data_IF_254687605953
#
_entry.id   IF_254687605953
#
_cell.length_a   1.000
_cell.length_b   1.000
_cell.length_c   1.000
_cell.angle_alpha   90.00
_cell.angle_beta   90.00
_cell.angle_gamma   90.00
#
_symmetry.space_group_name_H-M   'P 1'
#
loop_
_entity.id
_entity.type
_entity.pdbx_description
1 polymer ?
#
# COMPACT_ATOMS: atom_id res chain seq x y z
N UNK A 1 0.07 -27.72 35.07
CA UNK A 1 -1.13 -27.53 36.29
C UNK A 1 -0.24 -27.44 37.33
N UNK A 2 0.78 -27.99 37.70
CA UNK A 2 1.65 -28.13 39.38
C UNK A 2 2.15 -26.87 40.08
N UNK A 3 2.80 -26.06 38.85
CA UNK A 3 3.38 -24.56 39.38
C UNK A 3 2.28 -23.81 39.75
N UNK A 4 1.00 -23.25 39.18
CA UNK A 4 0.04 -22.94 39.90
C UNK A 4 -0.15 -23.02 40.85
N UNK A 5 -0.37 -24.77 41.48
CA UNK A 5 -1.18 -25.36 42.62
C UNK A 5 0.01 -24.92 44.31
N UNK A 6 1.41 -24.91 43.42
CA UNK A 6 2.56 -25.00 44.27
C UNK A 6 2.21 -22.97 44.46
N UNK A 7 2.05 -22.04 44.14
CA UNK A 7 2.01 -20.74 44.19
C UNK A 7 0.50 -20.54 45.40
N UNK A 8 -0.45 -20.93 44.81
CA UNK A 8 -1.30 -20.68 45.36
C UNK A 8 -1.76 -21.55 46.88
N UNK A 9 -1.01 -22.16 47.13
CA UNK A 9 -0.73 -22.90 48.29
C UNK A 9 0.46 -22.33 49.22
N UNK A 10 1.18 -21.36 48.16
CA UNK A 10 2.29 -20.77 49.24
C UNK A 10 1.64 -19.25 49.59
N UNK A 11 0.79 -18.52 48.36
CA UNK A 11 0.05 -17.73 49.23
C UNK A 11 -0.98 -18.09 49.76
N UNK A 12 -1.65 -18.99 50.18
CA UNK A 12 -2.76 -19.28 50.92
C UNK A 12 -1.95 -19.32 52.77
N UNK A 13 -0.41 -20.05 52.81
CA UNK A 13 -0.26 -20.54 53.71
C UNK A 13 0.67 -18.70 53.98
N UNK A 14 0.84 -18.03 53.55
CA UNK A 14 1.19 -16.93 53.35
C UNK A 14 0.46 -16.12 54.46
N UNK A 15 -1.08 -16.05 53.86
CA UNK A 15 -1.92 -15.62 54.31
C UNK A 15 -2.92 -15.83 55.52
N UNK A 16 -2.35 -17.12 55.91
CA UNK A 16 -2.31 -17.78 56.97
C UNK A 16 -1.40 -17.74 58.22
N UNK A 17 -0.15 -17.85 57.98
CA UNK A 17 0.90 -17.60 58.91
C UNK A 17 0.82 -15.69 59.21
N UNK A 18 0.15 -14.42 58.29
CA UNK A 18 0.24 -13.54 59.07
C UNK A 18 -0.80 -12.98 59.80
N UNK A 19 -1.91 -13.60 59.87
CA UNK A 19 -3.13 -13.07 60.69
C UNK A 19 -2.74 -12.68 61.92
N UNK A 20 -2.13 -13.35 63.10
CA UNK A 20 -2.27 -13.88 64.53
C UNK A 20 -1.09 -13.05 65.38
N UNK A 21 -0.05 -12.51 64.39
CA UNK A 21 1.32 -11.78 64.98
C UNK A 21 1.63 -11.00 64.30
N UNK A 22 1.72 -9.36 64.45
CA UNK A 22 2.50 -8.18 64.17
C UNK A 22 1.56 -7.46 63.23
N UNK A 23 1.87 -6.18 64.14
CA UNK A 23 1.58 -4.68 63.74
C UNK A 23 0.72 -4.73 62.46
N UNK A 24 -0.56 -3.86 62.89
CA UNK A 24 -1.31 -3.50 61.83
C UNK A 24 -0.85 -2.92 60.30
N UNK A 25 0.53 -1.83 60.74
CA UNK A 25 0.81 -1.52 59.70
C UNK A 25 1.57 -2.02 58.72
N UNK A 26 2.39 -3.48 59.15
CA UNK A 26 3.46 -3.95 58.29
C UNK A 26 2.37 -4.45 57.56
N UNK A 27 1.32 -5.18 57.88
CA UNK A 27 0.09 -5.77 57.48
C UNK A 27 -0.53 -5.47 56.13
N UNK A 28 -0.55 -4.01 56.66
CA UNK A 28 -1.40 -2.99 55.49
C UNK A 28 -0.36 -2.59 54.38
N UNK A 29 1.20 -2.41 54.63
CA UNK A 29 1.89 -2.25 53.90
C UNK A 29 2.20 -3.25 52.66
N UNK A 30 2.06 -4.29 53.21
CA UNK A 30 2.46 -5.73 52.56
C UNK A 30 1.01 -5.88 51.42
N UNK A 31 -0.33 -5.95 51.98
CA UNK A 31 -1.48 -6.09 51.76
C UNK A 31 -1.73 -5.05 50.74
N UNK A 32 -1.14 -3.72 50.78
CA UNK A 32 -0.87 -2.42 49.70
C UNK A 32 -0.06 -3.18 48.49
N UNK A 33 1.13 -3.44 48.85
CA UNK A 33 2.34 -3.94 48.03
C UNK A 33 1.66 -5.22 46.97
N UNK A 34 0.62 -6.22 47.64
CA UNK A 34 0.10 -7.17 46.94
C UNK A 34 -1.20 -6.89 45.77
N UNK A 35 -2.09 -5.41 46.39
CA UNK A 35 -2.79 -5.24 45.39
C UNK A 35 -2.43 -4.37 44.47
N UNK A 36 -1.29 -4.12 44.38
CA UNK A 36 -0.44 -2.97 43.93
C UNK A 36 0.07 -4.03 42.48
N UNK A 37 0.79 -5.52 42.80
CA UNK A 37 0.80 -5.63 42.03
C UNK A 37 -0.06 -6.49 40.94
N UNK A 38 -1.49 -7.32 41.97
CA UNK A 38 -2.13 -7.37 41.25
C UNK A 38 -3.32 -6.50 40.07
N UNK A 39 -2.85 -5.29 40.28
CA UNK A 39 -3.95 -3.91 39.77
C UNK A 39 -2.44 -3.80 38.06
N UNK A 40 -0.59 -3.82 38.66
CA UNK A 40 0.28 -4.08 37.46
C UNK A 40 -0.07 -5.42 36.64
N UNK A 41 0.04 -6.18 36.78
CA UNK A 41 -0.35 -7.79 36.41
C UNK A 41 -1.61 -7.73 35.29
N UNK A 42 -2.71 -6.94 36.22
CA UNK A 42 -4.11 -6.87 35.12
C UNK A 42 -3.67 -5.64 33.74
N UNK A 43 -3.01 -4.84 34.23
CA UNK A 43 -2.58 -3.35 33.67
C UNK A 43 -1.46 -3.85 32.57
N UNK A 44 -0.95 -4.58 32.71
CA UNK A 44 0.32 -5.76 31.57
C UNK A 44 -0.78 -6.08 30.89
N UNK A 45 -1.69 -7.20 31.12
CA UNK A 45 -2.65 -7.63 30.59
C UNK A 45 -3.20 -7.12 30.13
N UNK A 46 -3.89 -6.06 30.28
CA UNK A 46 -4.45 -5.39 29.30
C UNK A 46 -3.89 -4.73 28.34
N UNK A 47 -2.64 -4.08 28.37
CA UNK A 47 -1.72 -3.81 27.65
C UNK A 47 -1.33 -4.43 26.29
N UNK A 48 -0.74 -6.18 26.71
CA UNK A 48 -0.62 -7.54 25.63
C UNK A 48 -2.02 -7.16 24.85
N UNK A 49 -3.13 -7.11 25.35
CA UNK A 49 -4.36 -7.45 24.90
C UNK A 49 -4.94 -6.44 23.98
N UNK A 50 -4.27 -5.05 24.10
CA UNK A 50 -4.58 -3.72 23.31
C UNK A 50 -3.49 -4.10 21.96
N UNK A 51 -2.01 -4.61 22.61
CA UNK A 51 -1.09 -4.49 21.31
C UNK A 51 -1.45 -5.50 20.73
N UNK A 52 -2.16 -7.16 21.06
CA UNK A 52 -2.23 -8.10 20.21
C UNK A 52 -3.54 -7.42 19.50
N UNK A 53 -4.70 -6.55 19.77
CA UNK A 53 -5.75 -6.41 18.75
C UNK A 53 -4.92 -5.33 18.22
N UNK A 54 -4.26 -4.52 18.75
CA UNK A 54 -3.35 -3.23 17.37
C UNK A 54 -3.08 -4.68 16.17
N UNK A 55 -2.09 -5.49 16.80
CA UNK A 55 -1.67 -6.03 15.53
C UNK A 55 -2.44 -6.84 14.80
N UNK A 56 -3.57 -7.20 15.23
CA UNK A 56 -4.94 -8.33 14.15
C UNK A 56 -5.20 -7.03 13.47
N UNK A 57 -5.45 -5.95 13.90
CA UNK A 57 -5.93 -4.73 12.96
C UNK A 57 -5.25 -3.86 11.80
N UNK A 58 -3.51 -4.13 11.94
CA UNK A 58 -2.65 -3.85 11.00
C UNK A 58 -2.84 -5.34 9.88
N UNK A 59 -2.63 -6.44 10.45
CA UNK A 59 -2.66 -7.35 9.75
C UNK A 59 -4.50 -7.57 9.22
N UNK A 60 -4.98 -7.60 9.35
CA UNK A 60 -6.15 -7.04 8.61
C UNK A 60 -6.34 -6.55 7.28
N UNK A 61 -5.32 -5.71 7.39
CA UNK A 61 -5.26 -3.92 6.65
C UNK A 61 -4.40 -4.39 5.35
N UNK A 62 -3.11 -5.26 5.78
CA UNK A 62 -2.29 -5.64 5.61
C UNK A 62 -3.36 -6.47 3.90
N UNK A 63 -3.81 -7.66 4.57
CA UNK A 63 -4.79 -8.36 3.35
C UNK A 63 -5.83 -7.91 3.02
N UNK A 64 -6.60 -6.75 3.47
CA UNK A 64 -7.28 -5.66 2.93
C UNK A 64 -6.47 -5.06 1.46
N UNK A 65 -5.74 -4.48 1.79
CA UNK A 65 -4.76 -3.67 0.77
C UNK A 65 -4.59 -4.95 -0.66
N UNK A 66 -3.84 -6.19 0.44
CA UNK A 66 -3.39 -7.15 -0.43
C UNK A 66 -4.61 -7.63 -1.61
N UNK A 67 -5.63 -7.57 -0.66
CA UNK A 67 -6.47 -7.88 -1.69
C UNK A 67 -7.68 -6.96 -2.62
N UNK A 68 -7.65 -5.63 -2.27
CA UNK A 68 -7.63 -4.62 -2.93
C UNK A 68 -7.04 -4.88 -4.67
N UNK A 69 -5.64 -5.10 -4.25
CA UNK A 69 -4.70 -4.83 -5.40
C UNK A 69 -5.04 -5.65 -6.21
N UNK A 70 -5.37 -7.22 -6.08
CA UNK A 70 -5.70 -8.61 -6.44
C UNK A 70 -6.90 -8.03 -7.34
N UNK A 71 -8.27 -7.56 -6.62
CA UNK A 71 -9.62 -6.85 -7.26
C UNK A 71 -9.42 -6.37 -8.46
N UNK A 72 -8.35 -4.95 -8.26
CA UNK A 72 -7.80 -4.09 -9.36
C UNK A 72 -7.79 -4.38 -10.53
N UNK A 73 -6.42 -5.82 -10.29
CA UNK A 73 -5.94 -6.26 -11.47
C UNK A 73 -6.78 -7.20 -11.85
N UNK A 74 -8.12 -7.86 -11.48
CA UNK A 74 -8.73 -8.68 -12.32
C UNK A 74 -10.20 -7.73 -13.07
N UNK A 75 -10.50 -6.60 -11.83
CA UNK A 75 -11.36 -6.09 -12.82
C UNK A 75 -11.22 -5.12 -14.13
N UNK A 76 -9.64 -4.34 -13.62
CA UNK A 76 -9.03 -4.32 -15.33
C UNK A 76 -8.96 -5.06 -16.16
N UNK A 77 -8.64 -6.41 -16.08
CA UNK A 77 -8.58 -7.19 -16.94
C UNK A 77 -10.11 -7.50 -17.69
N UNK A 78 -11.24 -7.53 -16.49
CA UNK A 78 -12.43 -8.09 -17.63
C UNK A 78 -13.04 -6.93 -17.98
N UNK A 79 -13.13 -5.54 -17.45
CA UNK A 79 -13.39 -4.63 -18.38
C UNK A 79 -12.64 -4.20 -19.43
N UNK A 80 -11.61 -4.32 -19.56
CA UNK A 80 -10.68 -4.50 -20.91
C UNK A 80 -11.73 -5.37 -21.56
N UNK A 81 -11.97 -6.60 -21.13
CA UNK A 81 -12.33 -7.95 -22.20
C UNK A 81 -13.96 -7.10 -22.56
N UNK A 82 -15.10 -6.96 -21.89
CA UNK A 82 -15.62 -6.13 -21.87
C UNK A 82 -15.92 -5.59 -22.92
N UNK A 83 -14.80 -3.84 -23.01
CA UNK A 83 -15.23 -2.88 -23.58
C UNK A 83 -14.81 -3.08 -25.20
N UNK A 84 -14.03 -3.86 -24.86
CA UNK A 84 -12.62 -4.50 -26.42
C UNK A 84 -14.66 -5.76 -27.47
N UNK A 85 -14.98 -6.20 -26.01
CA UNK A 85 -16.05 -6.66 -27.15
C UNK A 85 -17.32 -6.15 -27.75
N UNK A 86 -17.34 -4.94 -27.11
CA UNK A 86 -18.82 -3.85 -27.40
C UNK A 86 -17.87 -3.00 -28.39
N UNK A 87 -16.33 -2.37 -28.52
CA UNK A 87 -15.87 -1.69 -30.05
C UNK A 87 -15.94 -3.26 -30.79
N UNK A 88 -15.41 -4.31 -30.30
CA UNK A 88 -15.67 -5.46 -31.95
C UNK A 88 -17.27 -5.20 -32.70
N UNK A 89 -18.67 -5.25 -31.72
CA UNK A 89 -19.47 -5.33 -32.07
C UNK A 89 -20.35 -3.93 -32.30
N UNK A 90 -19.57 -3.01 -32.22
CA UNK A 90 -19.75 -1.47 -32.71
C UNK A 90 -19.07 -1.51 -34.19
N UNK A 91 -18.18 -2.03 -33.95
CA UNK A 91 -16.94 -2.28 -35.70
C UNK A 91 -17.91 -3.37 -36.59
N UNK A 92 -18.66 -3.95 -36.00
CA UNK A 92 -19.47 -4.69 -37.25
C UNK A 92 -20.48 -4.06 -37.49
N UNK A 93 -21.41 -3.16 -36.42
CA UNK A 93 -22.78 -2.98 -36.77
C UNK A 93 -22.06 -1.67 -37.54
N UNK A 94 -21.08 -1.11 -37.98
CA UNK A 94 -20.58 -0.12 -39.06
C UNK A 94 -20.28 -0.52 -40.13
N UNK A 95 -19.57 -1.87 -40.17
CA UNK A 95 -19.40 -2.42 -41.10
C UNK A 95 -20.28 -2.80 -41.80
N UNK A 96 -21.36 -3.57 -41.05
CA UNK A 96 -22.80 -3.79 -42.07
C UNK A 96 -23.63 -2.14 -42.48
N UNK A 97 -23.54 -1.02 -41.58
CA UNK A 97 -23.88 0.04 -42.44
C UNK A 97 -23.37 1.02 -43.30
N UNK A 98 -22.07 0.89 -43.40
CA UNK A 98 -21.10 1.32 -44.33
C UNK A 98 -21.74 0.43 -45.82
N UNK A 99 -21.34 -0.87 -45.67
CA UNK A 99 -21.26 -2.04 -46.87
C UNK A 99 -22.75 -1.68 -47.14
N UNK A 100 -24.34 -1.41 -46.78
CA UNK A 100 -25.62 -1.06 -46.87
C UNK A 100 -25.07 0.32 -47.80
N UNK A 101 -24.81 1.57 -47.03
CA UNK A 101 -24.52 2.67 -47.91
C UNK A 101 -24.05 2.59 -49.13
N UNK A 102 -22.95 2.30 -49.43
CA UNK A 102 -21.87 1.63 -50.27
C UNK A 102 -23.10 1.12 -51.48
N UNK A 103 -24.35 0.27 -51.17
CA UNK A 103 -25.00 -0.62 -51.71
C UNK A 103 -26.04 0.69 -52.24
N UNK A 104 -26.75 1.37 -51.34
CA UNK A 104 -27.63 2.39 -51.83
C UNK A 104 -26.56 3.66 -53.45
N UNK A 105 -25.45 3.81 -52.71
CA UNK A 105 -25.10 4.57 -54.03
C UNK A 105 -24.66 4.38 -55.27
N UNK A 106 -24.39 2.84 -55.04
CA UNK A 106 -23.97 2.06 -56.11
C UNK A 106 -25.62 2.14 -56.91
N UNK A 107 -26.81 1.44 -56.53
CA UNK A 107 -28.21 1.92 -56.81
C UNK A 107 -28.21 3.07 -57.16
N UNK A 108 -28.01 4.27 -56.65
CA UNK A 108 -28.11 5.16 -56.87
C UNK A 108 -27.64 6.36 -58.16
N UNK A 109 -25.89 5.27 -58.20
CA UNK A 109 -25.03 5.51 -59.41
C UNK A 109 -26.19 5.09 -60.40
N UNK A 110 -26.23 3.50 -60.49
CA UNK A 110 -27.20 3.23 -61.78
C UNK A 110 -28.34 3.66 -62.14
N UNK A 111 -29.14 4.78 -61.27
CA UNK A 111 -30.62 5.06 -61.34
C UNK A 111 -30.55 6.71 -62.11
N UNK A 112 -29.12 7.60 -61.55
CA UNK A 112 -28.54 8.44 -62.58
C UNK A 112 -27.81 8.16 -63.36
N UNK A 113 -26.76 7.06 -63.65
CA UNK A 113 -26.46 6.97 -65.37
C UNK A 113 -27.53 6.48 -66.18
N UNK A 114 -28.72 6.37 -66.11
CA UNK A 114 -29.70 6.34 -66.68
C UNK A 114 -30.70 8.14 -66.90
N UNK A 115 -29.97 8.98 -66.27
CA UNK A 115 -30.83 9.96 -66.15
C UNK A 115 -29.13 11.55 -66.27
N UNK A 116 -28.23 11.29 -66.05
CA UNK A 116 -27.20 12.13 -66.72
C UNK A 116 -27.16 12.39 -68.45
N UNK A 117 -28.13 12.18 -68.88
CA UNK A 117 -28.02 12.92 -70.42
C UNK A 117 -28.82 13.96 -70.34
N UNK A 118 -28.77 14.45 -69.32
CA UNK A 118 -29.35 15.77 -69.20
C UNK A 118 -28.70 16.75 -67.88
N UNK A 119 -28.58 17.58 -68.44
CA UNK A 119 -27.96 18.88 -67.22
C UNK A 119 -26.72 19.12 -66.19
N UNK A 120 -25.69 19.51 -67.33
CA UNK A 120 -24.46 20.46 -67.05
C UNK A 120 -24.55 21.81 -66.33
N UNK A 121 -25.12 22.23 -65.25
CA UNK A 121 -24.40 23.63 -65.10
C UNK A 121 -23.78 23.89 -63.43
N UNK A 122 -22.60 24.66 -63.56
CA UNK A 122 -21.42 24.96 -62.48
C UNK A 122 -22.38 26.65 -61.85
N UNK A 123 -22.09 26.56 -60.23
CA UNK A 123 -22.49 27.50 -59.61
C UNK A 123 -21.31 27.92 -58.56
N UNK A 124 -20.74 28.61 -58.79
CA UNK A 124 -19.37 29.19 -58.15
C UNK A 124 -18.98 30.73 -58.22
N UNK A 125 -18.14 31.17 -57.34
CA UNK A 125 -17.65 30.89 -55.81
C UNK A 125 -17.75 32.18 -55.17
N UNK A 126 -18.22 32.40 -53.73
CA UNK A 126 -17.97 33.24 -53.10
C UNK A 126 -16.69 33.15 -52.07
N UNK A 127 -15.55 34.03 -51.46
CA UNK A 127 -14.53 33.53 -50.79
C UNK A 127 -14.98 34.75 -49.47
N UNK A 128 -15.32 33.46 -48.59
CA UNK A 128 -15.87 33.77 -46.76
C UNK A 128 -14.32 33.74 -46.25
N UNK A 129 -13.87 34.74 -45.23
CA UNK A 129 -12.22 34.95 -44.69
C UNK A 129 -12.62 34.28 -43.55
N UNK A 130 -13.72 33.23 -43.36
CA UNK A 130 -13.16 32.21 -42.40
C UNK A 130 -12.50 30.70 -42.81
N UNK A 131 -12.82 30.60 -44.61
CA UNK A 131 -12.03 30.08 -44.90
C UNK A 131 -10.90 29.19 -44.79
N UNK A 132 -9.87 30.17 -44.58
CA UNK A 132 -8.52 29.36 -44.44
C UNK A 132 -8.40 28.80 -42.84
N UNK A 133 -9.43 28.73 -41.97
CA UNK A 133 -9.29 28.21 -40.51
C UNK A 133 -10.21 27.00 -40.22
N UNK A 134 -11.45 27.34 -41.39
CA UNK A 134 -12.20 25.91 -41.82
C UNK A 134 -11.99 24.78 -41.91
N UNK A 135 -10.43 24.53 -42.57
CA UNK A 135 -9.80 23.14 -42.92
C UNK A 135 -8.84 22.73 -41.27
N UNK A 136 -8.74 23.57 -40.33
CA UNK A 136 -7.94 23.35 -39.31
C UNK A 136 -9.14 23.22 -38.44
N UNK A 137 -10.52 23.89 -38.08
CA UNK A 137 -11.57 22.97 -37.60
C UNK A 137 -12.29 21.77 -38.26
N UNK A 138 -11.72 21.98 -38.91
CA UNK A 138 -12.31 20.81 -40.06
C UNK A 138 -11.46 19.30 -39.64
N UNK A 139 -10.43 19.58 -39.93
CA UNK A 139 -9.06 18.55 -39.63
C UNK A 139 -9.53 18.07 -37.90
N UNK A 140 -9.50 18.78 -37.33
CA UNK A 140 -9.87 18.55 -36.04
C UNK A 140 -11.40 17.59 -35.47
N UNK A 141 -12.12 18.09 -36.25
CA UNK A 141 -13.49 17.91 -36.17
C UNK A 141 -13.30 16.49 -36.54
N UNK A 142 -12.70 15.90 -38.15
CA UNK A 142 -12.84 15.14 -38.80
C UNK A 142 -11.76 13.86 -38.08
N UNK A 143 -10.79 14.39 -36.98
CA UNK A 143 -9.92 13.61 -36.69
C UNK A 143 -10.71 12.84 -35.12
N UNK A 144 -11.68 13.80 -34.86
CA UNK A 144 -12.32 13.38 -33.57
C UNK A 144 -13.50 12.95 -33.95
N UNK A 145 -14.03 12.86 -35.05
CA UNK A 145 -15.50 12.32 -35.93
C UNK A 145 -14.26 10.71 -36.30
N UNK A 146 -13.69 10.76 -37.10
CA UNK A 146 -12.98 9.59 -37.25
C UNK A 146 -12.33 8.76 -36.12
N UNK A 147 -12.14 9.24 -34.49
CA UNK A 147 -11.78 8.44 -33.61
C UNK A 147 -12.94 8.07 -33.52
N UNK A 148 -14.40 8.95 -33.35
CA UNK A 148 -15.67 8.48 -33.16
C UNK A 148 -16.61 7.59 -34.01
N UNK A 149 -15.84 7.62 -34.82
CA UNK A 149 -16.50 6.38 -36.24
C UNK A 149 -15.45 5.54 -37.14
N UNK A 150 -14.58 5.89 -36.63
CA UNK A 150 -13.23 4.11 -36.95
C UNK A 150 -13.18 3.63 -35.60
N UNK A 151 -13.69 2.59 -35.74
CA UNK A 151 -13.74 1.73 -34.68
C UNK A 151 -12.22 0.95 -34.23
N UNK A 152 -11.45 0.79 -35.40
CA UNK A 152 -10.24 0.22 -35.52
C UNK A 152 -9.14 1.45 -34.77
N UNK A 153 -9.52 3.08 -34.99
CA UNK A 153 -8.88 4.10 -33.90
C UNK A 153 -9.53 4.35 -32.95
N UNK A 154 -10.72 3.69 -32.51
CA UNK A 154 -11.14 3.77 -31.01
C UNK A 154 -10.87 2.74 -30.48
N UNK A 155 -10.63 1.75 -30.56
CA UNK A 155 -10.13 0.37 -30.10
C UNK A 155 -8.66 0.67 -29.81
N UNK A 156 -8.00 1.54 -30.86
CA UNK A 156 -6.33 1.77 -30.63
C UNK A 156 -5.93 2.64 -29.19
N UNK A 157 -7.16 3.61 -28.70
CA UNK A 157 -7.00 4.60 -27.86
C UNK A 157 -7.80 3.66 -27.05
N UNK A 158 -8.49 2.81 -27.18
CA UNK A 158 -8.90 2.55 -25.57
C UNK A 158 -7.96 0.91 -25.26
N UNK A 159 -6.96 0.84 -26.33
CA UNK A 159 -5.90 -0.58 -25.92
C UNK A 159 -4.87 0.30 -25.41
N UNK A 160 -4.45 1.63 -26.06
CA UNK A 160 -3.67 3.10 -25.21
C UNK A 160 -3.65 3.18 -23.74
N UNK A 161 -5.01 3.56 -23.49
CA UNK A 161 -5.41 4.00 -22.22
C UNK A 161 -5.60 2.66 -21.31
N UNK A 162 -5.90 1.79 -21.62
CA UNK A 162 -5.68 0.84 -20.91
C UNK A 162 -4.38 0.35 -20.48
N UNK A 163 -3.74 -0.25 -21.44
CA UNK A 163 -2.06 -0.31 -20.94
C UNK A 163 -1.33 1.00 -20.51
N UNK A 164 -1.60 2.36 -20.30
CA UNK A 164 -1.63 3.23 -19.70
C UNK A 164 -2.55 3.29 -18.09
N UNK A 165 -3.09 2.96 -17.45
CA UNK A 165 -3.84 2.42 -16.41
C UNK A 165 -3.14 0.90 -16.30
N UNK A 166 -2.99 0.14 -16.83
CA UNK A 166 -2.07 -1.43 -16.34
C UNK A 166 -0.60 -0.90 -15.41
N UNK A 167 0.13 -0.12 -16.51
CA UNK A 167 1.27 0.13 -16.01
C UNK A 167 1.21 1.03 -14.96
N UNK A 168 0.79 1.83 -14.74
CA UNK A 168 0.36 2.66 -12.99
C UNK A 168 0.42 2.07 -12.53
N UNK A 169 -0.67 1.11 -12.61
CA UNK A 169 -1.37 0.01 -11.41
C UNK A 169 -0.35 -0.89 -10.64
N UNK A 170 1.08 -1.30 -12.03
CA UNK A 170 1.68 -2.65 -11.87
C UNK A 170 2.90 -1.82 -11.38
N UNK A 171 3.52 -0.45 -11.24
CA UNK A 171 4.64 0.22 -11.03
C UNK A 171 3.76 0.54 -9.41
N UNK A 172 2.58 0.73 -9.16
CA UNK A 172 2.54 0.90 -7.70
C UNK A 172 2.58 -0.51 -7.01
N UNK A 173 2.30 -1.72 -7.50
CA UNK A 173 3.00 -2.62 -6.87
C UNK A 173 4.43 -2.98 -6.54
N UNK A 174 4.43 -2.63 -7.65
CA UNK A 174 5.99 -2.80 -7.39
C UNK A 174 7.21 -2.13 -6.85
N UNK A 175 6.57 -0.67 -6.28
CA UNK A 175 7.13 -0.06 -5.29
C UNK A 175 6.12 -0.32 -4.13
N UNK A 176 5.24 -0.83 -3.75
CA UNK A 176 4.45 -1.28 -2.50
C UNK A 176 5.04 -2.21 -2.06
N UNK A 177 5.84 -2.97 -2.65
CA UNK A 177 6.58 -4.42 -2.60
C UNK A 177 7.95 -4.03 -1.87
N UNK A 178 8.10 -3.10 -2.65
CA UNK A 178 9.82 -2.54 -2.28
C UNK A 178 9.91 -1.68 -0.92
N UNK A 179 8.72 -0.96 -0.75
CA UNK A 179 8.36 -0.89 1.10
C UNK A 179 8.65 -1.85 1.63
N UNK A 180 7.73 -3.01 1.29
CA UNK A 180 7.74 -4.24 2.20
C UNK A 180 9.20 -4.63 2.63
N UNK A 181 10.06 -4.90 1.37
CA UNK A 181 11.53 -5.24 1.49
C UNK A 181 11.94 -4.66 2.55
N UNK A 182 12.10 -3.46 2.15
CA UNK A 182 12.42 -2.14 3.19
C UNK A 182 12.41 -2.17 4.68
N UNK A 183 10.83 -2.84 4.72
CA UNK A 183 10.43 -2.88 6.02
C UNK A 183 11.34 -4.15 6.93
N UNK A 184 10.88 -5.10 5.92
CA UNK A 184 11.61 -6.63 6.23
C UNK A 184 13.19 -6.47 6.26
N UNK A 185 13.34 -6.13 5.97
CA UNK A 185 15.23 -5.67 5.82
C UNK A 185 15.66 -4.86 6.99
N UNK A 186 15.30 -3.66 7.42
CA UNK A 186 15.24 -2.95 8.98
C UNK A 186 14.66 -3.58 9.83
N UNK A 187 13.20 -4.39 9.79
CA UNK A 187 13.15 -5.43 10.77
C UNK A 187 14.14 -6.55 10.93
N UNK A 188 15.21 -7.17 10.09
CA UNK A 188 16.10 -8.30 9.94
C UNK A 188 17.13 -7.70 10.84
N UNK A 189 17.65 -6.62 10.57
CA UNK A 189 18.56 -5.59 11.67
C UNK A 189 18.39 -5.21 12.90
N UNK A 190 17.04 -4.69 13.34
CA UNK A 190 16.15 -4.73 14.62
C UNK A 190 16.38 -6.31 15.33
N UNK A 191 16.06 -7.22 14.28
CA UNK A 191 16.48 -8.67 14.67
C UNK A 191 18.04 -8.75 15.42
N UNK A 192 18.51 -8.62 14.52
CA UNK A 192 20.10 -9.11 14.92
C UNK A 192 20.77 -7.92 15.77
N UNK A 193 20.16 -6.99 16.39
CA UNK A 193 20.52 -6.09 17.39
C UNK A 193 19.83 -7.00 18.49
N UNK A 194 18.75 -7.34 18.64
CA UNK A 194 17.76 -8.09 19.97
C UNK A 194 18.62 -9.44 20.23
N UNK A 195 18.81 -9.83 19.37
CA UNK A 195 19.36 -11.41 19.38
C UNK A 195 21.03 -10.94 20.03
N UNK A 196 21.06 -9.91 20.38
CA UNK A 196 22.47 -9.62 21.16
C UNK A 196 22.85 -10.68 22.74
N UNK A 197 23.77 -11.26 22.84
CA UNK A 197 24.28 -11.62 23.95
C UNK A 197 25.24 -10.73 24.88
N UNK A 198 25.36 -10.74 25.82
CA UNK A 198 26.49 -10.59 26.63
C UNK A 198 27.92 -11.29 26.81
N UNK A 199 28.18 -12.44 25.83
CA UNK A 199 29.22 -13.21 25.39
C UNK A 199 29.78 -12.45 24.25
N UNK A 200 28.54 -12.04 23.33
CA UNK A 200 29.26 -11.23 22.29
C UNK A 200 30.39 -9.99 22.26
N UNK A 201 30.81 -9.86 21.53
CA UNK A 201 31.53 -8.38 20.89
C UNK A 201 30.59 -7.48 20.94
N UNK A 202 30.75 -6.34 21.63
CA UNK A 202 29.55 -5.15 21.69
C UNK A 202 30.12 -4.33 20.57
N UNK A 203 31.09 -4.41 19.48
CA UNK A 203 31.75 -4.00 18.44
C UNK A 203 30.73 -4.36 17.10
N UNK A 204 30.27 -5.42 17.42
CA UNK A 204 29.23 -6.39 16.31
C UNK A 204 27.76 -5.45 16.58
N UNK A 205 27.72 -5.00 17.06
CA UNK A 205 25.95 -3.90 17.78
C UNK A 205 26.21 -2.42 16.99
N UNK A 206 27.81 -2.27 17.11
CA UNK A 206 27.92 -0.92 16.04
C UNK A 206 27.73 -1.04 14.47
N UNK A 207 28.01 -1.79 14.12
CA UNK A 207 27.85 -2.76 12.31
C UNK A 207 26.11 -2.72 12.45
N UNK A 208 25.63 -3.21 13.32
CA UNK A 208 24.18 -3.27 13.26
C UNK A 208 23.64 -2.12 12.87
N UNK A 209 23.76 -1.10 13.95
CA UNK A 209 23.48 0.22 14.29
C UNK A 209 23.53 1.01 12.70
N UNK A 210 24.75 0.93 12.54
CA UNK A 210 24.98 1.61 11.34
C UNK A 210 24.33 1.30 10.11
N UNK A 211 24.08 -0.33 9.91
CA UNK A 211 23.20 -1.08 8.85
C UNK A 211 21.87 -0.50 9.06
N UNK A 212 21.06 -0.81 10.35
CA UNK A 212 19.95 0.00 10.13
C UNK A 212 19.81 1.24 10.11
N UNK A 213 20.46 2.31 10.29
CA UNK A 213 20.73 3.64 9.71
C UNK A 213 20.58 3.46 8.43
N UNK A 214 20.97 3.05 7.54
CA UNK A 214 21.17 2.61 6.09
C UNK A 214 19.61 2.06 5.68
N UNK A 215 19.26 1.33 6.53
CA UNK A 215 17.88 0.60 6.71
C UNK A 215 16.71 1.90 6.02
N UNK A 216 16.91 2.76 7.48
CA UNK A 216 15.79 3.92 7.56
C UNK A 216 15.77 4.51 6.43
N UNK A 217 17.10 5.30 6.20
CA UNK A 217 17.50 6.01 4.68
C UNK A 217 16.91 5.37 3.70
N UNK A 218 16.94 4.33 3.32
CA UNK A 218 16.41 3.04 2.12
C UNK A 218 15.13 3.47 2.55
N UNK A 219 14.39 3.06 3.41
CA UNK A 219 12.74 3.32 4.09
C UNK A 219 12.47 4.47 3.35
N UNK A 220 13.28 5.29 3.73
CA UNK A 220 12.45 7.07 3.81
C UNK A 220 12.29 7.04 1.81
N UNK A 221 13.71 6.89 1.28
CA UNK A 221 13.71 6.92 0.35
C UNK A 221 12.98 6.55 -1.08
N UNK A 222 12.56 5.07 -0.63
CA UNK A 222 11.56 4.19 -1.11
C UNK A 222 10.18 4.64 -1.03
N UNK A 223 10.28 5.15 0.73
CA UNK A 223 8.48 5.53 0.86
C UNK A 223 8.40 7.32 0.12
N UNK A 224 9.44 8.16 -0.12
CA UNK A 224 9.06 9.04 -1.62
C UNK A 224 8.92 8.70 -2.56
N UNK A 225 9.40 7.57 -3.27
CA UNK A 225 9.77 7.10 -4.62
C UNK A 225 7.90 6.69 -4.79
N UNK A 226 7.29 5.71 -3.50
CA UNK A 226 6.32 5.17 -3.53
C UNK A 226 4.91 6.51 -3.67
N UNK A 227 5.23 7.29 -2.59
CA UNK A 227 4.17 8.66 -3.07
C UNK A 227 4.31 9.20 -4.33
N UNK A 228 5.22 9.46 -4.85
CA UNK A 228 5.31 9.76 -6.51
C UNK A 228 4.57 8.81 -7.51
N UNK A 229 4.11 7.55 -7.26
CA UNK A 229 3.39 6.95 -7.79
C UNK A 229 1.99 7.02 -7.55
N UNK A 230 1.83 6.70 -6.16
CA UNK A 230 0.52 6.85 -5.40
C UNK A 230 -0.53 8.20 -5.86
N UNK A 231 0.37 9.60 -6.34
CA UNK A 231 -0.25 10.67 -6.65
C UNK A 231 -0.91 10.06 -8.18
N UNK A 232 -0.14 9.69 -9.01
CA UNK A 232 -0.25 9.26 -10.44
C UNK A 232 -2.17 8.04 -10.28
N UNK A 233 -2.01 7.71 -8.93
CA UNK A 233 -3.29 6.54 -8.80
C UNK A 233 -4.51 6.97 -8.20
N UNK A 234 -4.24 8.22 -7.74
CA UNK A 234 -5.81 8.71 -7.06
C UNK A 234 -6.75 9.19 -7.98
N UNK A 235 -6.47 9.49 -9.19
CA UNK A 235 -7.26 9.72 -10.89
C UNK A 235 -7.88 8.16 -11.52
N UNK A 236 -7.09 7.26 -11.04
CA UNK A 236 -7.14 5.87 -11.57
C UNK A 236 -8.18 4.80 -10.77
N UNK A 237 -7.47 4.62 -9.16
CA UNK A 237 -8.37 3.91 -8.26
C UNK A 237 -7.96 4.76 -6.91
N UNK A 238 -9.30 5.39 -7.04
CA UNK A 238 -8.87 5.71 -5.66
C UNK A 238 -9.27 5.27 -4.22
N UNK A 239 -9.89 3.59 -4.10
CA UNK A 239 -9.55 3.03 -3.26
C UNK A 239 -8.47 2.09 -3.06
N UNK A 240 -7.71 2.24 -3.71
CA UNK A 240 -6.42 1.71 -4.16
C UNK A 240 -5.12 2.67 -3.36
N UNK A 241 -5.47 4.34 -3.63
CA UNK A 241 -4.23 5.05 -3.06
C UNK A 241 -4.95 5.09 -1.83
N UNK A 242 -6.09 5.05 -1.40
CA UNK A 242 -6.58 5.66 -0.07
C UNK A 242 -6.03 4.28 0.84
N UNK A 243 -5.93 3.71 0.40
CA UNK A 243 -5.70 1.71 1.18
C UNK A 243 -4.10 1.80 1.31
N UNK A 244 -3.52 2.19 0.22
CA UNK A 244 -2.23 1.90 0.18
C UNK A 244 -1.40 3.78 1.72
N UNK A 245 -2.16 4.69 0.87
CA UNK A 245 -1.65 5.35 2.20
C UNK A 245 -1.85 5.37 3.36
N UNK A 246 -3.27 5.31 3.74
CA UNK A 246 -3.68 4.56 5.21
C UNK A 246 -2.46 3.54 5.65
N UNK A 247 -2.21 2.62 4.77
CA UNK A 247 -0.56 1.82 5.64
C UNK A 247 0.88 2.24 5.22
N UNK A 248 0.84 2.89 4.20
CA UNK A 248 1.87 3.92 4.22
C UNK A 248 2.48 4.85 5.79
N UNK A 249 1.27 5.72 5.75
CA UNK A 249 1.41 6.68 6.92
C UNK A 249 1.55 5.64 7.90
N UNK A 250 0.95 4.65 8.44
CA UNK A 250 1.31 3.71 9.91
C UNK A 250 2.58 2.93 10.52
N UNK A 251 3.19 2.76 8.87
CA UNK A 251 4.34 2.00 8.49
C UNK A 251 5.59 3.48 8.89
N UNK A 252 5.42 4.93 8.45
CA UNK A 252 6.06 5.82 8.81
C UNK A 252 5.75 6.30 10.16
N UNK A 253 4.70 5.95 10.98
CA UNK A 253 4.58 6.09 12.22
C UNK A 253 5.64 5.30 13.09
N UNK A 254 5.47 3.78 12.89
CA UNK A 254 6.69 2.78 13.60
C UNK A 254 8.30 3.30 13.12
N UNK A 255 8.24 3.06 11.96
CA UNK A 255 9.72 3.78 11.61
C UNK A 255 10.29 4.90 11.88
N UNK A 256 9.35 5.75 11.97
CA UNK A 256 9.75 7.11 13.01
C UNK A 256 9.64 7.02 14.84
N UNK A 257 9.52 6.09 14.83
CA UNK A 257 9.04 5.90 16.42
C UNK A 257 10.83 6.66 17.14
N UNK A 258 10.32 6.88 18.42
CA UNK A 258 11.52 7.44 19.25
C UNK A 258 11.96 6.79 19.64
N UNK A 259 11.69 5.12 20.17
CA UNK A 259 12.70 4.18 20.21
C UNK A 259 13.72 4.59 19.36
N UNK A 260 13.47 4.12 17.60
CA UNK A 260 14.21 4.10 16.22
C UNK A 260 15.41 5.22 16.76
N UNK A 261 15.30 6.25 16.80
CA UNK A 261 16.02 6.75 17.12
C UNK A 261 16.78 6.55 17.98
N UNK A 262 16.70 6.55 19.38
CA UNK A 262 17.39 6.09 21.04
C UNK A 262 18.18 5.18 20.05
N UNK A 263 17.85 3.75 19.91
CA UNK A 263 19.11 3.03 19.42
C UNK A 263 19.77 3.35 18.15
N UNK A 264 19.44 4.46 17.49
CA UNK A 264 20.61 4.73 16.23
C UNK A 264 21.49 5.51 17.13
N UNK A 265 21.01 6.58 18.09
CA UNK A 265 21.87 7.59 18.64
C UNK A 265 22.75 7.17 19.91
N UNK A 266 21.93 6.33 20.98
CA UNK A 266 22.59 6.40 22.19
C UNK A 266 22.84 4.71 22.06
N UNK A 267 23.19 3.79 21.52
CA UNK A 267 23.43 2.43 21.57
C UNK A 267 24.97 2.34 21.38
N UNK A 268 25.09 3.62 20.27
CA UNK A 268 27.05 3.56 19.74
C UNK A 268 27.19 4.15 20.97
N UNK A 269 26.87 5.11 21.75
CA UNK A 269 26.99 5.57 23.14
C UNK A 269 27.21 4.51 24.38
N UNK A 270 26.57 4.02 24.11
CA UNK A 270 26.47 3.41 25.64
C UNK A 270 27.74 1.91 25.07
N UNK A 271 27.71 1.45 23.78
CA UNK A 271 29.00 1.17 23.22
C UNK A 271 30.10 1.25 23.77
N UNK A 272 30.51 2.42 23.20
CA UNK A 272 31.89 3.44 24.02
C UNK A 272 31.81 3.80 25.10
N UNK A 273 31.23 3.53 25.79
CA UNK A 273 30.93 4.26 27.27
C UNK A 273 31.29 2.49 28.10
N UNK A 274 31.00 1.70 27.31
CA UNK A 274 30.74 -0.14 28.08
C UNK A 274 30.29 -0.25 29.36
N UNK A 275 28.55 0.51 28.87
CA UNK A 275 27.94 0.87 29.50
C UNK A 275 26.67 -0.73 29.37
N UNK A 276 26.88 -1.55 30.63
CA UNK A 276 26.24 -2.69 30.24
C UNK A 276 24.55 -2.55 30.20
N UNK A 277 24.24 -1.99 31.53
CA UNK A 277 22.69 -1.66 31.50
C UNK A 277 22.05 -0.82 30.62
N UNK A 278 22.59 0.01 30.00
CA UNK A 278 22.11 1.00 28.88
C UNK A 278 21.98 -0.13 27.59
N UNK A 279 23.31 -0.79 27.39
CA UNK A 279 23.44 -1.23 26.08
C UNK A 279 22.42 -2.14 26.33
N UNK A 280 21.87 -2.92 27.54
CA UNK A 280 20.60 -4.07 27.52
C UNK A 280 19.42 -3.82 27.25
N UNK A 281 18.99 -1.96 27.86
CA UNK A 281 18.58 -1.27 27.47
C UNK A 281 17.39 -1.24 26.38
N UNK A 282 18.52 -0.86 25.45
CA UNK A 282 18.94 -0.67 23.85
C UNK A 282 18.31 -1.75 23.26
N UNK A 283 18.72 -2.78 23.83
CA UNK A 283 18.55 -4.25 23.38
C UNK A 283 17.26 -4.53 23.26
N UNK A 284 16.53 -4.60 24.54
CA UNK A 284 15.19 -4.61 24.92
C UNK A 284 14.54 -3.62 23.63
N UNK A 285 14.42 -2.94 23.57
CA UNK A 285 14.28 -1.65 22.87
C UNK A 285 13.78 -2.16 21.65
N UNK A 286 15.14 -2.29 20.47
CA UNK A 286 14.50 -3.31 19.66
C UNK A 286 14.16 -4.60 19.40
N UNK A 287 13.94 -5.69 20.62
CA UNK A 287 13.00 -6.48 20.49
C UNK A 287 11.40 -5.39 20.41
N UNK A 288 11.26 -5.06 21.33
CA UNK A 288 9.76 -4.09 21.70
C UNK A 288 9.41 -3.76 19.74
N UNK A 289 10.64 -2.95 19.32
CA UNK A 289 9.96 -2.67 17.83
C UNK A 289 9.77 -3.45 16.87
N UNK A 290 10.99 -4.62 16.84
CA UNK A 290 10.59 -5.71 16.22
C UNK A 290 9.35 -6.70 16.24
N UNK A 291 8.90 -6.34 17.71
CA UNK A 291 7.41 -6.60 17.76
C UNK A 291 6.34 -6.03 17.33
N UNK A 292 6.74 -4.66 17.34
CA UNK A 292 5.96 -4.05 16.38
C UNK A 292 5.46 -3.52 14.98
N UNK A 293 6.55 -4.28 13.97
CA UNK A 293 7.18 -4.18 12.96
C UNK A 293 6.26 -5.75 12.41
N UNK A 294 6.15 -6.54 13.07
CA UNK A 294 5.75 -7.55 12.83
C UNK A 294 4.20 -8.11 11.63
N UNK A 295 3.22 -7.30 12.34
CA UNK A 295 2.22 -6.92 11.84
C UNK A 295 1.81 -6.26 10.29
N UNK A 296 3.03 -5.65 9.86
CA UNK A 296 3.01 -5.35 8.31
C UNK A 296 4.11 -5.98 7.94
N UNK A 297 4.89 -7.41 8.70
CA UNK A 297 5.40 -8.15 7.73
C UNK A 297 4.91 -9.21 6.90
N UNK A 298 5.03 -9.40 5.54
CA UNK A 298 4.60 -10.27 4.88
C UNK A 298 4.57 -12.15 5.42
N UNK A 299 3.21 -12.50 6.00
CA UNK A 299 3.80 -14.06 6.40
C UNK A 299 3.97 -15.08 5.89
N UNK A 300 4.40 -14.89 4.38
CA UNK A 300 5.09 -15.17 3.16
C UNK A 300 5.78 -14.19 2.07
N UNK A 301 6.93 -14.54 2.06
CA UNK A 301 8.11 -14.40 0.88
C UNK A 301 8.73 -15.18 1.28
#
# INVERSE_FOLDING_TARGET
MTARKNDEDALQNLSKINLENTNSESNVKYLLFLQNLEKHEKMMETEQAERKMLRLKQEEQLEEVMKLIEITKNSLKMDFQKKKQILKQHAEKWRMLKEQHKKEIEEFEKQNADQKETDGTSLGKLQDPLKPLLPFFKSQRDEFERIRYDPELAEEHFIEAYKRKKSVITEVFDEFENILWSVCSFSDKLTSISCYKKEMDPDCLIENVNTLSNELENFEKVTAEFTKYLVNTDGIHPDLYKACSDYKMRLETVMNDENVFAILMQLPEAIAERNQEDIDFYVDLAESLETELLPFLPESI
#
